data_IF_244158851638
#
_entry.id   IF_244158851638
#
_cell.length_a   1.000
_cell.length_b   1.000
_cell.length_c   1.000
_cell.angle_alpha   90.00
_cell.angle_beta   90.00
_cell.angle_gamma   90.00
#
_symmetry.space_group_name_H-M   'P 1'
#
loop_
_entity.id
_entity.type
_entity.pdbx_description
1 polymer ?
#
# COMPACT_ATOMS: atom_id res chain seq x y z
N UNK A 1 35.36 -2.65 49.20
CA UNK A 1 34.69 -4.05 49.22
C UNK A 1 33.99 -3.64 50.59
N UNK A 2 32.63 -3.51 50.22
CA UNK A 2 31.34 -3.78 50.58
C UNK A 2 30.19 -4.11 49.90
N UNK A 3 29.53 -5.04 50.13
CA UNK A 3 28.62 -6.35 49.80
C UNK A 3 26.89 -6.03 49.37
N UNK A 4 27.09 -5.48 47.92
CA UNK A 4 25.55 -5.38 47.87
C UNK A 4 23.85 -5.98 47.88
N UNK A 5 24.58 -7.14 48.87
CA UNK A 5 23.42 -7.76 48.90
C UNK A 5 22.40 -8.50 50.02
N UNK A 6 21.94 -7.04 50.64
CA UNK A 6 20.80 -7.22 52.26
C UNK A 6 20.08 -6.04 52.15
N UNK A 7 19.43 -5.66 51.29
CA UNK A 7 18.31 -4.96 51.01
C UNK A 7 17.16 -5.58 50.23
N UNK A 8 16.49 -6.93 50.53
CA UNK A 8 15.08 -7.19 50.45
C UNK A 8 14.49 -6.84 51.69
N UNK A 9 13.16 -6.83 50.86
CA UNK A 9 11.70 -6.69 52.09
C UNK A 9 11.50 -5.56 52.61
N UNK A 10 11.04 -4.51 51.46
CA UNK A 10 9.43 -3.66 52.47
C UNK A 10 8.53 -3.84 51.83
N UNK A 11 7.89 -5.22 51.01
CA UNK A 11 6.61 -5.11 49.74
C UNK A 11 5.68 -4.25 50.62
N UNK A 12 5.21 -3.28 50.37
CA UNK A 12 4.11 -2.56 50.97
C UNK A 12 3.10 -2.49 50.20
N UNK A 13 2.01 -3.61 49.97
CA UNK A 13 0.69 -3.23 49.26
C UNK A 13 0.44 -2.43 50.01
N UNK A 14 -0.01 -1.42 49.17
CA UNK A 14 -1.11 -0.16 49.75
C UNK A 14 -2.19 -0.89 49.02
N UNK A 15 -3.44 -1.66 49.48
CA UNK A 15 -4.58 -2.05 48.23
C UNK A 15 -5.37 -0.34 48.40
N UNK A 16 -5.47 0.05 47.06
CA UNK A 16 -6.73 1.16 47.37
C UNK A 16 -8.13 0.61 46.80
N UNK A 17 -8.76 1.06 47.48
CA UNK A 17 -10.63 0.58 47.22
C UNK A 17 -10.81 1.22 45.78
N UNK A 18 -11.05 -0.06 45.30
CA UNK A 18 -11.94 0.16 43.74
C UNK A 18 -12.74 0.46 44.01
N UNK A 19 -13.34 2.04 43.94
CA UNK A 19 -14.66 2.56 43.24
C UNK A 19 -14.82 1.81 42.52
N UNK A 20 -16.46 0.88 43.04
CA UNK A 20 -17.01 0.30 42.08
C UNK A 20 -18.20 1.66 41.18
N UNK A 21 -17.76 2.03 40.03
CA UNK A 21 -19.08 2.78 39.10
C UNK A 21 -20.11 2.04 38.67
N UNK A 22 -20.85 2.25 39.74
CA UNK A 22 -22.27 2.17 39.49
C UNK A 22 -22.94 2.69 38.25
N UNK A 23 -22.94 1.84 37.70
CA UNK A 23 -23.99 2.43 36.07
C UNK A 23 -25.47 2.41 36.23
N UNK A 24 -26.06 3.58 36.83
CA UNK A 24 -27.46 4.24 36.43
C UNK A 24 -28.62 3.56 35.32
N UNK A 25 -28.64 2.53 35.22
CA UNK A 25 -30.06 1.84 33.93
C UNK A 25 -31.03 2.51 34.31
N UNK A 26 -31.10 3.57 34.04
CA UNK A 26 -32.77 4.32 34.19
C UNK A 26 -33.42 3.59 32.79
N UNK A 27 -34.49 2.72 32.84
CA UNK A 27 -35.18 2.12 31.79
C UNK A 27 -35.94 3.37 31.47
N UNK A 28 -35.93 4.45 30.31
CA UNK A 28 -36.33 5.33 29.60
C UNK A 28 -37.70 4.47 28.55
N UNK A 29 -38.74 4.57 29.51
CA UNK A 29 -40.83 4.27 28.79
C UNK A 29 -40.60 4.44 27.30
N UNK A 30 -40.79 3.45 26.24
CA UNK A 30 -41.25 3.57 25.09
C UNK A 30 -42.10 4.24 24.97
N UNK A 31 -42.82 5.60 24.15
CA UNK A 31 -43.45 5.73 23.71
C UNK A 31 -43.30 7.03 22.35
N UNK A 32 -42.50 6.68 21.51
CA UNK A 32 -42.65 7.54 19.48
C UNK A 32 -42.30 6.32 18.84
N UNK A 33 -43.82 5.87 17.95
CA UNK A 33 -43.45 5.48 16.93
C UNK A 33 -42.83 6.13 16.38
N UNK A 34 -41.46 5.74 14.75
CA UNK A 34 -40.77 6.53 14.27
C UNK A 34 -41.46 6.50 12.96
N UNK A 35 -42.19 7.31 12.74
CA UNK A 35 -43.23 7.76 11.44
C UNK A 35 -42.59 7.08 9.59
N UNK A 36 -42.22 6.33 9.50
CA UNK A 36 -41.70 5.67 8.15
C UNK A 36 -42.07 6.94 7.23
N UNK A 37 -41.42 7.62 7.09
CA UNK A 37 -41.24 8.40 5.77
C UNK A 37 -41.70 7.25 4.06
N UNK A 38 -42.43 7.48 4.01
CA UNK A 38 -42.18 6.89 2.49
C UNK A 38 -42.01 7.81 1.29
N UNK A 39 -41.23 8.11 0.39
CA UNK A 39 -40.53 8.70 -0.59
C UNK A 39 -41.44 7.94 -2.06
N UNK A 40 -42.63 8.42 -1.93
CA UNK A 40 -43.24 8.61 -3.32
C UNK A 40 -42.67 9.26 -4.34
N UNK A 41 -41.85 9.20 -4.78
CA UNK A 41 -41.13 9.79 -6.03
C UNK A 41 -41.36 8.72 -6.92
N UNK A 42 -42.44 8.84 -8.17
CA UNK A 42 -42.38 7.88 -9.53
C UNK A 42 -40.94 8.17 -10.26
N UNK A 43 -40.59 7.40 -11.10
CA UNK A 43 -39.55 7.42 -11.93
C UNK A 43 -38.84 8.70 -12.95
N UNK A 44 -37.60 8.33 -12.19
CA UNK A 44 -36.71 8.77 -13.82
C UNK A 44 -36.18 10.32 -13.72
N UNK A 45 -35.05 10.03 -12.31
CA UNK A 45 -34.23 10.96 -12.35
C UNK A 45 -32.83 10.69 -12.04
N UNK A 46 -32.23 10.78 -12.97
CA UNK A 46 -30.80 9.98 -13.72
C UNK A 46 -29.75 10.81 -12.30
N UNK A 47 -29.35 9.56 -11.05
CA UNK A 47 -28.29 9.66 -10.75
C UNK A 47 -26.93 10.59 -11.23
N UNK A 48 -26.52 12.05 -11.09
CA UNK A 48 -25.70 12.11 -12.10
C UNK A 48 -24.26 11.21 -12.12
N UNK A 49 -24.05 10.45 -13.46
CA UNK A 49 -22.83 9.43 -13.48
C UNK A 49 -22.20 10.21 -12.99
N UNK A 50 -21.05 9.50 -12.21
CA UNK A 50 -19.66 10.15 -11.83
C UNK A 50 -18.80 10.47 -12.87
N UNK A 51 -18.55 11.22 -13.25
CA UNK A 51 -17.97 11.99 -13.99
C UNK A 51 -16.17 11.49 -13.82
N UNK A 52 -15.76 10.72 -14.91
CA UNK A 52 -14.37 10.22 -14.23
C UNK A 52 -13.49 10.77 -13.64
N UNK A 53 -12.99 10.92 -12.82
CA UNK A 53 -12.15 11.77 -11.85
C UNK A 53 -11.24 12.30 -12.81
N UNK A 54 -11.16 14.00 -13.22
CA UNK A 54 -10.18 14.31 -13.51
C UNK A 54 -8.51 13.61 -13.77
N UNK A 55 -8.15 13.28 -14.92
CA UNK A 55 -6.83 12.60 -14.39
C UNK A 55 -5.91 13.66 -14.21
N UNK A 56 -5.64 15.02 -14.95
CA UNK A 56 -4.78 15.63 -14.06
C UNK A 56 -5.23 16.96 -12.96
N UNK A 57 -4.49 17.23 -12.31
CA UNK A 57 -4.88 18.39 -11.14
C UNK A 57 -5.15 19.62 -11.41
N UNK A 58 -4.25 19.91 -12.74
CA UNK A 58 -4.14 20.99 -13.73
C UNK A 58 -4.87 21.27 -14.81
N UNK A 59 -5.84 22.04 -14.88
CA UNK A 59 -7.08 22.35 -15.79
C UNK A 59 -6.10 23.19 -17.43
N UNK A 60 -6.64 22.62 -18.25
CA UNK A 60 -5.93 23.48 -19.62
C UNK A 60 -6.17 25.11 -19.62
N UNK A 61 -4.97 25.64 -19.76
CA UNK A 61 -4.62 27.04 -19.57
C UNK A 61 -4.12 27.59 -18.90
N UNK A 62 -3.74 26.60 -17.26
CA UNK A 62 -3.33 26.88 -16.30
C UNK A 62 -2.00 27.52 -16.83
N UNK A 63 -1.37 28.65 -16.41
CA UNK A 63 0.05 28.87 -16.56
C UNK A 63 0.84 28.77 -15.40
N UNK A 64 2.04 27.75 -15.80
CA UNK A 64 2.67 27.46 -14.86
C UNK A 64 4.16 27.84 -14.98
N UNK A 65 3.43 28.26 -13.31
CA UNK A 65 4.74 29.98 -12.83
C UNK A 65 5.92 29.47 -12.23
N UNK A 66 6.87 30.03 -13.09
CA UNK A 66 8.16 30.23 -12.59
C UNK A 66 9.31 29.00 -13.28
N UNK A 67 8.75 28.45 -14.12
CA UNK A 67 9.34 27.32 -14.81
C UNK A 67 10.05 27.83 -16.14
N UNK A 68 9.90 29.28 -16.77
CA UNK A 68 10.61 30.25 -17.70
C UNK A 68 11.69 30.70 -17.08
N UNK A 69 12.79 30.43 -17.16
CA UNK A 69 14.01 31.09 -16.80
C UNK A 69 15.32 32.26 -17.43
N UNK A 70 13.89 32.26 -18.78
CA UNK A 70 14.85 33.23 -20.02
C UNK A 70 14.25 34.77 -19.71
N UNK A 71 14.97 35.67 -19.93
CA UNK A 71 14.48 36.79 -19.78
C UNK A 71 13.53 37.35 -20.71
N UNK A 72 12.50 38.12 -20.81
CA UNK A 72 11.23 38.37 -21.79
C UNK A 72 10.81 37.07 -22.20
N UNK A 73 10.98 35.43 -21.98
CA UNK A 73 9.53 34.44 -22.17
C UNK A 73 8.78 34.52 -21.51
N UNK A 74 7.63 33.83 -21.81
CA UNK A 74 6.26 34.06 -20.82
C UNK A 74 6.36 32.21 -20.39
N UNK A 75 5.93 32.15 -19.07
CA UNK A 75 5.40 30.97 -18.46
C UNK A 75 5.02 29.94 -19.35
N UNK A 76 5.08 28.66 -19.63
CA UNK A 76 4.30 27.75 -20.49
C UNK A 76 3.19 27.74 -19.83
N UNK A 77 2.19 27.63 -20.50
CA UNK A 77 0.40 27.30 -20.35
C UNK A 77 0.32 25.70 -20.67
N UNK A 78 -0.11 25.17 -19.17
CA UNK A 78 -0.73 23.77 -19.52
C UNK A 78 -1.93 23.45 -20.73
N UNK A 79 -1.70 22.25 -21.39
CA UNK A 79 -2.24 22.06 -22.73
C UNK A 79 -3.35 21.14 -22.19
N UNK A 80 -4.29 20.88 -23.02
CA UNK A 80 -5.26 19.44 -23.16
C UNK A 80 -4.55 18.11 -22.25
N UNK A 81 -4.86 17.33 -21.67
CA UNK A 81 -4.32 16.40 -20.92
C UNK A 81 -4.32 14.82 -22.00
N UNK A 82 -5.34 15.20 -23.31
CA UNK A 82 -4.53 14.62 -24.47
C UNK A 82 -3.55 14.64 -25.10
N UNK A 83 -3.05 16.04 -25.41
CA UNK A 83 -2.04 16.46 -25.86
C UNK A 83 -0.52 15.77 -25.31
N UNK A 84 -1.13 15.37 -24.21
CA UNK A 84 0.66 15.01 -23.56
C UNK A 84 0.57 13.51 -23.75
N UNK A 85 1.87 12.74 -23.41
CA UNK A 85 2.07 11.67 -24.23
C UNK A 85 1.74 10.98 -22.86
N UNK A 86 1.06 9.68 -23.21
CA UNK A 86 0.42 8.61 -22.12
C UNK A 86 1.69 7.99 -20.83
N UNK A 87 2.42 8.03 -21.49
CA UNK A 87 4.08 8.04 -20.16
C UNK A 87 4.20 8.86 -18.73
N UNK A 88 3.55 10.09 -19.59
CA UNK A 88 3.70 11.19 -18.15
C UNK A 88 2.61 10.43 -16.76
N UNK A 89 1.49 9.72 -17.42
CA UNK A 89 0.52 9.37 -16.31
C UNK A 89 1.40 8.18 -15.55
N UNK A 90 2.04 7.49 -16.27
CA UNK A 90 2.60 6.09 -15.26
C UNK A 90 3.88 6.56 -14.81
N UNK A 91 4.45 7.63 -14.66
CA UNK A 91 5.94 8.08 -14.22
C UNK A 91 5.68 8.05 -12.12
N UNK A 92 4.46 8.35 -11.84
CA UNK A 92 4.03 8.66 -10.45
C UNK A 92 4.39 6.79 -9.90
N UNK A 93 3.98 5.96 -11.03
CA UNK A 93 3.98 4.30 -10.90
C UNK A 93 5.46 3.78 -9.75
N UNK A 94 6.25 4.68 -9.74
CA UNK A 94 7.39 4.20 -9.67
C UNK A 94 7.59 4.41 -7.91
N UNK A 95 6.76 5.63 -7.87
CA UNK A 95 6.37 5.87 -6.13
C UNK A 95 5.73 4.82 -5.75
N UNK A 96 4.39 4.74 -6.71
CA UNK A 96 3.31 3.54 -6.00
C UNK A 96 4.66 2.68 -5.47
N UNK A 97 5.57 1.87 -6.38
CA UNK A 97 6.35 0.36 -6.47
C UNK A 97 6.79 0.56 -4.88
N UNK A 98 7.43 1.94 -5.00
CA UNK A 98 8.22 1.89 -3.35
C UNK A 98 7.51 2.74 -2.10
N UNK A 99 6.39 2.75 -1.88
CA UNK A 99 5.35 3.39 -1.09
C UNK A 99 4.42 2.01 -0.70
N UNK A 100 3.79 1.37 -1.88
CA UNK A 100 3.04 0.52 -1.79
C UNK A 100 3.65 -0.32 -2.77
N UNK A 101 4.34 -1.55 -1.96
CA UNK A 101 5.08 -2.59 -1.79
C UNK A 101 3.63 -3.40 -2.58
N UNK A 102 3.34 -4.29 -2.83
CA UNK A 102 1.87 -4.63 -3.65
C UNK A 102 1.47 -5.70 -2.17
N UNK A 103 1.69 -5.92 -1.19
CA UNK A 103 1.60 -6.12 0.27
C UNK A 103 0.91 -5.56 0.78
N UNK A 104 0.68 -3.91 0.68
CA UNK A 104 0.84 -2.95 1.73
C UNK A 104 -0.69 -2.92 1.99
N UNK A 105 -1.53 -2.84 1.11
CA UNK A 105 -3.10 -3.22 1.57
C UNK A 105 -3.89 -3.80 2.05
N UNK A 106 -2.87 -4.90 2.77
CA UNK A 106 -3.19 -5.74 4.07
C UNK A 106 -2.69 -5.27 5.17
N UNK A 107 -2.52 -4.08 5.33
CA UNK A 107 -2.05 -3.43 7.20
C UNK A 107 -0.73 -4.05 7.60
N UNK A 108 0.06 -3.23 7.12
CA UNK A 108 1.18 -3.75 7.61
C UNK A 108 1.71 -4.64 9.51
N UNK A 109 2.62 -5.56 8.92
CA UNK A 109 2.59 -6.62 10.59
C UNK A 109 3.51 -6.02 11.03
N UNK A 110 4.04 -4.78 10.85
CA UNK A 110 5.14 -3.77 11.16
C UNK A 110 4.83 -2.25 11.53
N UNK A 111 3.10 -2.69 11.71
CA UNK A 111 2.67 -1.29 12.06
C UNK A 111 3.32 -0.44 13.62
N UNK A 112 3.35 0.46 14.03
CA UNK A 112 3.19 1.07 15.33
C UNK A 112 2.18 0.74 16.21
N UNK A 113 0.92 0.17 15.81
CA UNK A 113 -0.30 0.35 16.68
C UNK A 113 -0.20 -1.20 16.89
N UNK A 114 -0.27 -1.77 17.79
CA UNK A 114 -0.72 -3.02 18.62
C UNK A 114 -2.10 -4.05 17.85
N UNK A 115 -3.00 -3.58 17.71
CA UNK A 115 -4.38 -3.82 17.16
C UNK A 115 -4.69 -3.86 15.66
N UNK A 116 -3.32 -2.87 15.18
CA UNK A 116 -3.06 -2.94 13.67
C UNK A 116 -2.54 -4.53 13.04
N UNK A 117 -1.46 -4.57 14.10
CA UNK A 117 -0.39 -5.52 13.53
C UNK A 117 -1.52 -6.87 14.00
N UNK A 118 -2.35 -7.22 15.19
CA UNK A 118 -3.03 -8.33 14.98
C UNK A 118 -4.34 -8.34 14.54
N UNK A 119 -4.94 -7.48 13.86
CA UNK A 119 -5.88 -7.45 12.75
C UNK A 119 -5.37 -7.95 11.22
N UNK A 120 -3.56 -7.65 10.79
CA UNK A 120 -2.82 -7.80 9.96
C UNK A 120 -2.46 -9.70 9.92
N UNK A 121 -2.06 -9.89 10.84
CA UNK A 121 -2.01 -11.06 11.42
C UNK A 121 -3.39 -12.38 11.19
N UNK A 122 -4.27 -11.66 12.05
CA UNK A 122 -5.47 -12.40 11.47
C UNK A 122 -6.09 -12.68 10.25
N UNK A 123 -5.87 -11.32 9.44
CA UNK A 123 -6.57 -11.59 7.78
C UNK A 123 -5.38 -12.44 7.30
N UNK A 124 -4.10 -12.44 7.26
CA UNK A 124 -2.86 -13.03 6.85
C UNK A 124 -3.79 -14.50 6.88
N UNK A 125 -3.43 -15.22 8.21
CA UNK A 125 -4.32 -16.21 8.56
C UNK A 125 -5.24 -17.02 7.99
N UNK A 126 -6.23 -15.78 8.00
CA UNK A 126 -7.40 -16.42 7.37
C UNK A 126 -7.22 -16.34 5.48
N UNK A 127 -6.54 -15.43 5.23
CA UNK A 127 -6.37 -16.04 3.56
C UNK A 127 -5.39 -17.17 3.33
N UNK A 128 -4.47 -17.30 4.07
CA UNK A 128 -3.85 -18.69 3.96
C UNK A 128 -4.54 -19.87 4.44
N UNK A 129 -5.37 -19.74 5.23
CA UNK A 129 -6.40 -20.71 5.42
C UNK A 129 -7.32 -21.02 4.13
N UNK A 130 -7.86 -19.94 3.59
CA UNK A 130 -8.51 -19.92 2.47
C UNK A 130 -8.40 -20.86 1.48
N UNK A 131 -6.22 -20.43 1.08
CA UNK A 131 -5.60 -20.32 0.47
C UNK A 131 -5.29 -22.49 0.17
N UNK A 132 -5.34 -22.37 1.30
CA UNK A 132 -5.12 -24.01 1.69
C UNK A 132 -6.52 -25.03 1.81
N UNK A 133 -7.89 -24.56 2.19
CA UNK A 133 -9.14 -24.83 1.88
C UNK A 133 -9.42 -25.18 0.71
N UNK A 134 -8.81 -24.29 -0.64
CA UNK A 134 -9.42 -24.07 -1.65
C UNK A 134 -8.49 -25.25 -2.22
N UNK A 135 -7.80 -25.95 -1.51
CA UNK A 135 -6.48 -27.28 -2.36
C UNK A 135 -5.34 -26.81 -3.29
N UNK A 136 -5.76 -25.12 -3.59
CA UNK A 136 -4.66 -24.87 -4.40
C UNK A 136 -3.50 -25.03 -3.80
N UNK A 137 -2.77 -26.48 -3.41
CA UNK A 137 -1.42 -26.32 -3.61
C UNK A 137 -0.36 -26.08 -4.38
N UNK A 138 -0.28 -25.40 -5.51
CA UNK A 138 0.74 -24.78 -5.85
C UNK A 138 0.60 -23.47 -5.80
N UNK A 139 -0.62 -22.71 -5.64
CA UNK A 139 -0.34 -20.85 -4.48
C UNK A 139 0.26 -21.09 -3.59
N UNK A 140 0.65 -21.75 -3.13
CA UNK A 140 1.45 -22.23 -1.56
C UNK A 140 2.97 -22.32 -1.82
N UNK A 141 3.52 -22.52 -2.93
CA UNK A 141 4.73 -22.41 -3.19
C UNK A 141 5.30 -21.24 -2.92
N UNK A 142 7.09 -21.07 -2.32
CA UNK A 142 7.67 -20.47 -2.23
C UNK A 142 7.57 -19.50 -4.12
N UNK A 143 7.13 -18.16 -4.26
CA UNK A 143 7.54 -17.56 -5.55
C UNK A 143 8.98 -17.09 -5.53
N UNK A 144 9.42 -18.25 -6.63
CA UNK A 144 11.05 -18.05 -6.63
C UNK A 144 11.29 -16.21 -7.21
N UNK A 145 12.04 -16.01 -7.07
CA UNK A 145 11.88 -14.25 -7.51
C UNK A 145 12.98 -14.47 -8.58
N UNK A 146 12.50 -13.64 -10.04
CA UNK A 146 13.39 -14.02 -11.10
C UNK A 146 14.56 -14.05 -11.38
N UNK A 147 15.40 -13.44 -10.56
CA UNK A 147 17.13 -13.67 -10.65
C UNK A 147 17.67 -15.17 -10.15
N UNK A 148 16.38 -15.85 -9.19
CA UNK A 148 17.18 -16.97 -8.87
C UNK A 148 16.59 -18.36 -9.62
N UNK A 149 15.72 -18.14 -10.13
CA UNK A 149 15.05 -18.92 -11.45
C UNK A 149 16.08 -19.57 -12.78
N UNK A 150 15.86 -20.37 -12.95
CA UNK A 150 16.87 -21.09 -13.68
C UNK A 150 15.83 -21.71 -15.63
N UNK A 151 14.77 -20.87 -15.08
CA UNK A 151 14.22 -21.08 -16.52
C UNK A 151 14.33 -20.61 -17.61
N UNK A 152 14.53 -21.08 -18.77
CA UNK A 152 14.60 -20.10 -20.20
C UNK A 152 14.00 -18.71 -20.52
N UNK A 153 14.88 -17.75 -20.63
CA UNK A 153 13.67 -16.71 -21.42
C UNK A 153 13.53 -16.80 -22.10
N UNK A 154 12.34 -15.94 -23.06
CA UNK A 154 11.35 -16.11 -23.98
C UNK A 154 12.41 -15.63 -25.26
N UNK A 155 13.10 -16.40 -26.34
CA UNK A 155 13.65 -16.32 -27.63
C UNK A 155 13.94 -17.31 -28.39
N UNK A 156 12.77 -17.52 -29.41
CA UNK A 156 13.31 -18.18 -30.52
C UNK A 156 13.97 -17.68 -31.48
N UNK A 157 14.70 -18.70 -31.86
CA UNK A 157 15.38 -18.44 -33.40
C UNK A 157 14.60 -18.29 -34.63
N UNK A 158 14.43 -17.00 -35.75
CA UNK A 158 13.77 -16.55 -36.72
C UNK A 158 12.43 -16.37 -36.01
N UNK A 159 12.06 -15.94 -34.62
CA UNK A 159 10.80 -15.44 -34.04
C UNK A 159 10.47 -14.23 -34.34
N UNK A 160 8.99 -13.89 -34.13
CA UNK A 160 8.39 -12.89 -34.79
C UNK A 160 9.21 -11.52 -34.53
N UNK A 161 9.16 -10.45 -34.48
CA UNK A 161 9.29 -9.06 -34.07
C UNK A 161 8.86 -8.67 -32.39
N UNK A 162 7.25 -9.14 -32.89
CA UNK A 162 6.93 -8.59 -31.51
C UNK A 162 7.19 -9.87 -30.43
N UNK A 163 7.80 -11.23 -30.63
CA UNK A 163 8.31 -11.86 -29.72
C UNK A 163 9.87 -11.67 -29.13
N UNK A 164 10.53 -10.63 -30.13
CA UNK A 164 11.77 -10.05 -30.19
C UNK A 164 11.36 -9.31 -29.23
N UNK A 165 10.69 -8.58 -29.50
CA UNK A 165 10.33 -7.17 -28.15
C UNK A 165 9.73 -7.96 -27.26
N UNK A 166 9.55 -8.56 -26.67
CA UNK A 166 9.16 -9.18 -25.00
C UNK A 166 10.47 -9.99 -24.82
N UNK A 167 11.03 -10.68 -25.69
CA UNK A 167 12.06 -11.41 -24.75
C UNK A 167 13.03 -10.18 -24.46
N UNK A 168 13.11 -9.25 -25.04
CA UNK A 168 13.66 -8.09 -24.82
C UNK A 168 13.53 -7.14 -23.31
N UNK A 169 12.26 -7.13 -23.12
CA UNK A 169 11.39 -6.64 -21.92
C UNK A 169 11.83 -7.60 -20.90
N UNK A 170 11.99 -8.71 -20.79
CA UNK A 170 12.02 -10.06 -19.98
C UNK A 170 13.75 -9.95 -19.25
N UNK A 171 14.55 -9.69 -20.53
CA UNK A 171 15.92 -9.57 -20.42
C UNK A 171 16.41 -8.16 -19.52
N UNK A 172 15.41 -7.17 -19.97
CA UNK A 172 15.45 -5.82 -19.25
C UNK A 172 14.61 -6.39 -17.36
N UNK A 173 13.75 -7.04 -17.27
CA UNK A 173 13.43 -7.71 -15.94
C UNK A 173 14.14 -7.86 -14.99
N UNK A 174 14.83 -9.58 -15.73
CA UNK A 174 16.34 -9.70 -14.88
C UNK A 174 17.87 -8.67 -14.85
N UNK A 175 17.78 -7.95 -15.40
CA UNK A 175 19.01 -6.66 -15.16
C UNK A 175 18.46 -5.93 -13.77
N UNK A 176 17.06 -5.14 -14.13
CA UNK A 176 16.92 -4.74 -13.04
C UNK A 176 16.22 -5.33 -12.00
N UNK A 177 15.85 -6.99 -11.83
CA UNK A 177 15.67 -7.68 -11.00
C UNK A 177 17.60 -7.59 -9.85
N UNK A 178 18.16 -8.22 -10.69
CA UNK A 178 19.83 -8.09 -10.35
C UNK A 178 20.14 -7.17 -9.72
N UNK A 179 20.21 -5.81 -10.44
CA UNK A 179 20.40 -4.50 -9.69
C UNK A 179 19.87 -4.13 -8.72
N UNK A 180 19.08 -4.34 -8.21
CA UNK A 180 17.99 -4.69 -6.85
C UNK A 180 18.89 -5.39 -5.80
N UNK A 181 18.60 -6.71 -5.85
CA UNK A 181 19.65 -7.39 -5.24
C UNK A 181 21.40 -7.00 -5.07
N UNK A 182 22.03 -6.27 -6.09
CA UNK A 182 23.60 -5.79 -5.62
C UNK A 182 23.56 -4.62 -5.26
N UNK A 183 22.09 -3.74 -5.15
CA UNK A 183 22.07 -2.90 -4.65
C UNK A 183 21.62 -3.16 -2.82
N UNK A 184 20.83 -3.69 -2.85
CA UNK A 184 21.16 -4.65 -1.21
C UNK A 184 22.13 -5.36 -0.47
N UNK A 185 22.41 -5.80 -1.37
CA UNK A 185 24.26 -5.89 -1.04
C UNK A 185 24.90 -5.11 -0.36
N UNK A 186 25.59 -4.18 -1.58
CA UNK A 186 26.23 -2.93 -1.52
C UNK A 186 26.09 -2.49 -0.06
N UNK A 187 24.50 -2.34 0.24
CA UNK A 187 23.89 -1.42 1.41
C UNK A 187 24.42 -2.31 2.93
N UNK A 188 24.14 -3.69 2.58
CA UNK A 188 24.56 -4.78 3.67
C UNK A 188 26.15 -4.59 3.93
N UNK A 189 26.83 -4.81 2.93
CA UNK A 189 28.19 -4.90 2.90
C UNK A 189 28.87 -3.18 3.74
N UNK A 190 28.31 -2.21 3.09
CA UNK A 190 28.67 -1.23 3.57
C UNK A 190 28.52 -1.11 5.01
N UNK A 191 26.85 -1.10 5.24
CA UNK A 191 26.22 -1.12 6.68
C UNK A 191 27.39 -2.11 7.36
N UNK A 192 28.00 -3.43 7.41
CA UNK A 192 28.28 -4.41 8.47
C UNK A 192 30.10 -3.74 8.87
N UNK A 193 30.52 -3.27 7.42
CA UNK A 193 31.65 -2.40 7.31
C UNK A 193 32.12 -1.68 8.38
N UNK A 194 30.77 -0.69 8.79
CA UNK A 194 30.93 0.63 9.16
C UNK A 194 30.53 0.31 10.73
N UNK A 195 30.33 -1.01 11.18
CA UNK A 195 29.31 -1.40 12.17
C UNK A 195 30.97 -1.67 13.35
#
# INVERSE_FOLDING_TARGET
MLCTRCLRTAVVRRQFPVARRQFSVAPFLLSAEPALSTPTTAAGEATPAEKPAARSSCPEGTILTGLNYIKGGADPVAKKDEEYPEWLWSCLDVTKKTAEGEEDVAGDEFSKSKKQRRLAAKRQKAAEAEMLASGNLEALQPKIPLQQQSINIQGEENGNVADNIAAADKRQELRLAMRKERRAKIKESNYLKSM
#
